data_IF_366928071031
#
_entry.id   IF_366928071031
#
_cell.length_a   1.000
_cell.length_b   1.000
_cell.length_c   1.000
_cell.angle_alpha   90.00
_cell.angle_beta   90.00
_cell.angle_gamma   90.00
#
_symmetry.space_group_name_H-M   'P 1'
#
loop_
_entity.id
_entity.type
_entity.pdbx_description
1 polymer ?
#
# COMPACT_ATOMS: atom_id res chain seq x y z
N UNK A 1 0.11 5.18 -4.84
CA UNK A 1 1.70 4.63 -4.17
C UNK A 1 2.38 5.25 -4.48
N UNK A 2 3.93 5.46 -3.43
CA UNK A 2 5.18 6.40 -4.08
C UNK A 2 5.62 5.34 -4.25
N UNK A 3 6.85 5.64 -4.97
CA UNK A 3 8.50 4.80 -5.03
C UNK A 3 9.35 5.91 -4.40
N UNK A 4 10.27 5.36 -3.70
CA UNK A 4 11.65 6.21 -3.47
C UNK A 4 13.07 5.44 -3.49
N UNK A 5 13.89 6.37 -3.67
CA UNK A 5 14.89 5.38 -3.38
C UNK A 5 16.27 6.11 -3.19
N UNK A 6 17.30 6.15 -2.87
CA UNK A 6 18.70 7.07 -2.19
C UNK A 6 19.67 6.92 -3.11
N UNK A 7 19.31 6.64 -4.50
CA UNK A 7 20.17 7.58 -5.43
C UNK A 7 20.99 9.08 -5.90
N UNK A 8 20.37 9.74 -4.71
CA UNK A 8 21.37 11.67 -4.16
C UNK A 8 22.97 11.18 -3.96
N UNK A 9 22.96 9.61 -3.29
CA UNK A 9 24.47 9.48 -3.14
C UNK A 9 25.05 8.61 -4.00
N UNK A 10 24.86 8.54 -5.08
CA UNK A 10 25.19 7.46 -5.93
C UNK A 10 25.33 8.32 -7.49
N UNK A 11 26.78 9.12 -7.87
CA UNK A 11 27.02 9.06 -8.79
C UNK A 11 28.00 8.32 -9.33
N UNK A 12 28.07 7.41 -10.65
CA UNK A 12 28.70 7.01 -11.29
C UNK A 12 28.92 5.18 -10.71
N UNK A 13 28.18 4.63 -11.78
CA UNK A 13 28.69 3.99 -12.85
C UNK A 13 27.63 3.04 -13.29
N UNK A 14 28.18 2.98 -14.95
CA UNK A 14 27.28 2.01 -16.08
C UNK A 14 27.36 0.35 -15.50
N UNK A 15 26.13 -0.16 -14.72
CA UNK A 15 25.98 -1.30 -14.22
C UNK A 15 25.56 -2.20 -15.13
N UNK A 16 26.19 -3.27 -15.58
CA UNK A 16 25.51 -4.43 -16.75
C UNK A 16 26.42 -5.44 -15.43
N UNK A 17 25.59 -6.04 -14.57
CA UNK A 17 25.08 -7.09 -14.24
C UNK A 17 23.62 -7.10 -13.54
N UNK A 18 22.81 -7.67 -14.01
CA UNK A 18 21.29 -7.69 -12.89
C UNK A 18 21.10 -7.46 -12.00
N UNK A 19 21.50 -6.66 -11.19
CA UNK A 19 21.28 -6.71 -10.04
C UNK A 19 19.81 -6.69 -9.53
N UNK A 20 19.78 -7.32 -8.92
CA UNK A 20 18.43 -8.03 -7.93
C UNK A 20 17.80 -6.93 -7.10
N UNK A 21 16.74 -5.68 -7.38
CA UNK A 21 16.36 -4.45 -6.42
C UNK A 21 15.29 -5.60 -5.76
N UNK A 22 15.50 -4.74 -3.79
CA UNK A 22 14.47 -5.26 -2.85
C UNK A 22 13.87 -3.92 -3.51
N UNK A 23 12.35 -4.18 -3.07
CA UNK A 23 11.27 -3.41 -3.11
C UNK A 23 10.69 -4.03 -1.45
N UNK A 24 10.57 -2.68 -0.28
CA UNK A 24 10.25 -3.15 0.89
C UNK A 24 8.61 -2.12 1.28
N UNK A 25 7.69 -2.87 1.96
CA UNK A 25 6.85 -2.23 2.16
C UNK A 25 6.05 -2.70 3.13
N UNK A 26 5.26 -2.42 3.60
CA UNK A 26 4.08 -2.34 5.03
C UNK A 26 3.59 -4.05 4.72
N UNK A 27 3.99 -4.65 5.79
CA UNK A 27 3.32 -6.24 5.61
C UNK A 27 1.84 -6.01 7.02
N UNK A 28 1.61 -7.31 7.78
CA UNK A 28 2.15 -8.73 7.41
C UNK A 28 1.77 -8.79 5.93
N UNK A 29 2.35 -9.96 5.48
CA UNK A 29 1.28 -10.64 3.95
C UNK A 29 -0.45 -10.84 4.20
N UNK A 30 -1.04 -10.02 3.15
CA UNK A 30 -1.97 -9.96 2.75
C UNK A 30 -3.10 -8.42 2.83
N UNK A 31 -1.97 -7.65 3.21
CA UNK A 31 -2.16 -6.51 3.10
C UNK A 31 -2.27 -5.51 1.77
N UNK A 32 -2.98 -4.75 1.76
CA UNK A 32 -3.13 -3.74 0.62
C UNK A 32 -1.63 -3.52 -0.17
N UNK A 33 -0.73 -3.13 1.11
CA UNK A 33 0.39 -2.77 0.78
C UNK A 33 1.65 -3.59 -0.04
N UNK A 34 1.15 -4.79 0.53
CA UNK A 34 1.66 -6.06 -0.66
C UNK A 34 0.94 -6.54 -1.61
N UNK A 35 0.00 -5.91 -1.57
CA UNK A 35 -0.90 -6.61 -3.28
C UNK A 35 -0.21 -5.28 -4.22
N UNK A 36 -0.16 -4.08 -3.87
CA UNK A 36 -0.02 -3.20 -4.69
C UNK A 36 1.53 -3.46 -4.94
N UNK A 37 2.81 -3.56 -3.93
CA UNK A 37 4.28 -4.14 -4.06
C UNK A 37 4.04 -5.51 -5.32
N UNK A 38 3.67 -6.79 -4.89
CA UNK A 38 3.35 -7.47 -5.74
C UNK A 38 2.94 -7.42 -7.28
N UNK A 39 1.88 -6.09 -7.47
CA UNK A 39 1.35 -5.51 -8.64
C UNK A 39 2.73 -4.74 -9.26
N UNK A 40 3.10 -4.03 -8.57
CA UNK A 40 4.32 -3.38 -9.01
C UNK A 40 5.39 -4.00 -9.73
N UNK A 41 6.23 -5.32 -8.59
CA UNK A 41 7.08 -6.07 -9.39
C UNK A 41 6.44 -6.78 -10.77
N UNK A 42 4.97 -7.53 -10.83
CA UNK A 42 4.59 -7.94 -11.80
C UNK A 42 4.97 -7.06 -13.09
N UNK A 43 4.17 -6.27 -12.91
CA UNK A 43 3.75 -4.85 -14.14
C UNK A 43 4.88 -4.09 -14.50
N UNK A 44 5.67 -3.80 -13.73
CA UNK A 44 6.40 -2.42 -13.68
C UNK A 44 8.05 -2.91 -14.14
N UNK A 45 8.26 -4.15 -12.85
CA UNK A 45 9.79 -4.26 -13.08
C UNK A 45 10.62 -5.41 -13.92
N UNK A 46 9.38 -6.69 -13.73
CA UNK A 46 9.17 -7.76 -14.79
C UNK A 46 9.54 -7.45 -16.00
N UNK A 47 8.46 -6.69 -16.32
CA UNK A 47 7.94 -6.37 -17.67
C UNK A 47 9.83 -5.62 -18.53
N UNK A 48 10.36 -5.01 -17.14
CA UNK A 48 11.23 -3.96 -17.87
C UNK A 48 12.55 -5.20 -18.07
N UNK A 49 12.67 -6.30 -17.70
CA UNK A 49 13.38 -7.04 -17.34
C UNK A 49 14.41 -6.74 -16.30
N UNK A 50 14.29 -6.38 -15.18
CA UNK A 50 14.23 -5.72 -13.60
C UNK A 50 14.31 -7.02 -13.21
N UNK A 51 15.35 -7.41 -12.39
CA UNK A 51 14.96 -8.62 -11.21
C UNK A 51 14.60 -7.97 -9.83
N UNK A 52 13.47 -8.33 -9.47
CA UNK A 52 13.23 -7.79 -7.90
C UNK A 52 12.51 -8.60 -7.13
N UNK A 53 12.90 -8.30 -5.75
CA UNK A 53 12.06 -9.18 -4.69
C UNK A 53 11.12 -8.60 -3.75
N UNK A 54 10.65 -8.96 -2.89
CA UNK A 54 9.50 -8.47 -2.04
C UNK A 54 10.21 -8.37 -0.68
N UNK A 55 10.16 -7.06 -0.10
CA UNK A 55 10.74 -7.30 1.85
C UNK A 55 9.65 -6.63 2.45
N UNK A 56 8.63 -7.18 3.70
CA UNK A 56 7.67 -6.96 4.07
C UNK A 56 8.66 -6.64 5.48
N UNK A 57 7.84 -5.44 6.26
CA UNK A 57 8.46 -4.86 7.51
C UNK A 57 7.25 -3.94 8.17
N UNK A 58 7.07 -4.67 9.22
CA UNK A 58 6.07 -3.78 10.53
C UNK A 58 5.52 -1.88 10.31
N UNK A 59 6.75 -1.17 9.70
CA UNK A 59 6.13 0.13 9.55
C UNK A 59 6.97 0.58 8.15
N UNK A 60 6.47 1.52 7.71
CA UNK A 60 7.13 2.49 6.43
C UNK A 60 8.30 3.21 7.06
N UNK A 61 8.44 3.07 8.18
CA UNK A 61 9.35 4.21 8.73
C UNK A 61 10.96 3.41 8.37
N UNK A 62 10.31 1.70 8.94
CA UNK A 62 11.08 1.03 8.84
C UNK A 62 11.78 0.49 7.19
N UNK A 63 10.62 0.43 6.41
CA UNK A 63 10.97 0.21 5.15
C UNK A 63 12.37 1.60 4.57
N UNK A 64 11.72 2.91 4.88
CA UNK A 64 12.80 3.49 4.63
C UNK A 64 14.25 3.40 5.11
N UNK A 65 14.18 2.59 6.32
CA UNK A 65 15.93 2.57 6.97
C UNK A 65 16.25 1.76 5.65
N UNK A 66 15.75 0.83 5.44
CA UNK A 66 16.37 -0.06 4.47
C UNK A 66 16.53 0.36 3.49
N UNK A 67 15.95 1.59 2.52
CA UNK A 67 16.20 2.19 1.12
C UNK A 67 17.56 2.84 1.17
N UNK A 68 17.66 3.18 2.63
CA UNK A 68 18.90 4.63 3.13
C UNK A 68 20.47 3.32 3.03
N UNK A 69 20.44 1.85 3.22
CA UNK A 69 21.23 1.09 3.35
C UNK A 69 21.94 0.95 2.37
N UNK A 70 21.27 0.79 0.85
CA UNK A 70 21.65 0.43 -0.48
C UNK A 70 21.39 1.23 -1.65
N UNK A 71 21.82 1.32 -2.53
CA UNK A 71 20.81 1.93 -4.11
C UNK A 71 20.08 1.04 -4.90
N UNK A 72 20.01 -0.57 -4.30
CA UNK A 72 19.26 -1.27 -4.39
C UNK A 72 17.86 -1.81 -3.94
N UNK A 73 17.92 -0.76 -2.76
CA UNK A 73 16.51 -1.03 -1.39
C UNK A 73 15.80 0.20 -2.03
N UNK A 74 14.36 -0.30 -2.49
CA UNK A 74 13.32 0.73 -2.90
C UNK A 74 12.47 0.74 -1.38
N UNK A 75 11.74 1.59 -1.65
CA UNK A 75 10.12 1.44 -0.84
C UNK A 75 8.97 1.98 -1.66
N UNK A 76 8.15 1.39 -1.79
CA UNK A 76 6.79 1.40 -1.48
C UNK A 76 5.96 1.88 -0.08
N UNK A 77 4.92 3.15 -0.31
CA UNK A 77 4.28 3.44 0.30
C UNK A 77 3.25 4.42 -0.34
N UNK A 78 1.80 4.12 0.66
CA UNK A 78 0.78 4.44 0.07
C UNK A 78 1.01 6.43 -0.10
N UNK A 79 0.04 7.01 -0.79
CA UNK A 79 0.38 8.18 -0.84
C UNK A 79 -0.51 9.10 -0.15
N UNK A 80 -2.10 8.38 0.55
CA UNK A 80 -2.54 8.16 1.75
C UNK A 80 -2.15 8.03 2.95
N UNK A 81 -0.97 7.31 3.33
CA UNK A 81 -0.36 7.31 4.45
C UNK A 81 -0.27 8.74 5.27
N UNK A 82 -1.13 9.02 6.37
CA UNK A 82 -1.08 9.66 7.32
C UNK A 82 0.41 10.57 7.59
N UNK A 83 1.56 9.94 7.74
CA UNK A 83 3.12 9.83 7.63
C UNK A 83 3.47 10.52 6.58
N UNK A 84 2.91 10.56 5.07
CA UNK A 84 3.22 10.52 3.73
C UNK A 84 4.34 11.55 3.49
N UNK A 85 4.28 12.91 4.70
CA UNK A 85 4.99 13.98 4.87
C UNK A 85 6.50 14.03 5.02
N UNK A 86 6.41 12.49 6.22
CA UNK A 86 7.81 12.31 6.66
C UNK A 86 8.80 11.81 5.71
N UNK A 87 8.38 11.16 4.36
CA UNK A 87 9.05 10.36 3.06
C UNK A 87 9.54 12.08 2.30
N UNK A 88 8.63 12.81 1.80
CA UNK A 88 8.52 13.79 1.19
C UNK A 88 9.75 15.24 1.56
N UNK A 89 10.00 15.20 2.97
CA UNK A 89 10.96 16.12 3.87
C UNK A 89 12.10 15.08 3.93
N UNK A 90 12.38 14.26 3.35
CA UNK A 90 13.62 13.40 3.58
C UNK A 90 14.64 13.52 2.28
N UNK A 91 15.48 14.95 3.00
CA UNK A 91 16.86 15.19 1.63
C UNK A 91 17.48 14.03 0.96
N UNK A 92 17.59 13.08 2.02
CA UNK A 92 18.78 11.57 1.64
C UNK A 92 17.13 10.55 0.85
N UNK A 93 16.40 10.79 0.00
CA UNK A 93 15.52 10.39 -0.19
C UNK A 93 14.92 10.89 -1.86
N UNK A 94 14.65 10.16 -2.38
CA UNK A 94 14.31 10.57 -4.19
C UNK A 94 13.09 9.86 -4.43
N UNK A 95 11.86 10.82 -4.96
CA UNK A 95 10.68 10.00 -5.28
C UNK A 95 11.16 9.94 -6.99
N UNK A 96 10.78 8.40 -6.72
CA UNK A 96 11.12 8.16 -8.36
C UNK A 96 9.60 8.08 -8.92
N UNK A 97 8.57 7.92 -8.89
CA UNK A 97 7.06 7.34 -9.75
C UNK A 97 5.99 7.61 -8.42
N UNK A 98 5.15 8.31 -9.16
CA UNK A 98 3.88 7.79 -8.20
C UNK A 98 2.83 7.28 -9.27
N UNK A 99 2.26 5.99 -8.52
CA UNK A 99 1.47 4.74 -9.37
C UNK A 99 0.46 4.75 -8.51
N UNK A 100 -0.71 4.71 -9.35
CA UNK A 100 -1.77 4.02 -8.76
C UNK A 100 -1.90 2.30 -8.80
N UNK A 101 -2.63 1.56 -7.81
CA UNK A 101 -2.78 0.64 -7.47
C UNK A 101 -4.40 0.63 -7.21
N UNK A 102 -5.33 0.07 -7.99
CA UNK A 102 -6.86 0.11 -7.56
C UNK A 102 -7.07 -1.06 -6.59
N UNK A 103 -7.36 -0.55 -5.45
CA UNK A 103 -7.73 -1.34 -4.27
C UNK A 103 -9.26 -2.35 -4.72
N UNK A 104 -9.07 -3.84 -4.35
CA UNK A 104 -10.05 -5.15 -4.91
C UNK A 104 -11.44 -3.84 -4.85
N UNK A 105 -12.74 -4.61 -5.51
CA UNK A 105 -14.04 -4.03 -5.09
C UNK A 105 -14.47 -4.41 -3.66
N UNK A 106 -14.59 -3.25 -2.87
CA UNK A 106 -15.15 -3.30 -1.21
C UNK A 106 -16.41 -3.78 -1.78
N UNK A 107 -16.89 -4.80 -0.30
CA UNK A 107 -17.91 -5.02 -0.22
C UNK A 107 -18.03 -5.46 1.34
N UNK A 108 -19.92 -5.65 1.50
CA UNK A 108 -20.23 -6.12 2.79
C UNK A 108 -20.09 -7.25 3.17
N UNK A 109 -19.39 -8.17 4.12
CA UNK A 109 -19.35 -9.18 4.42
C UNK A 109 -20.55 -9.66 5.82
N UNK A 110 -21.24 -10.69 4.80
CA UNK A 110 -22.33 -11.19 6.28
C UNK A 110 -21.72 -13.08 6.82
N UNK A 111 -21.94 -13.25 7.77
CA UNK A 111 -21.62 -14.87 8.47
C UNK A 111 -22.62 -15.90 7.55
N UNK A 112 -21.74 -16.93 6.85
CA UNK A 112 -22.43 -17.70 5.76
C UNK A 112 -23.67 -18.45 6.86
N UNK A 113 -25.44 -18.52 5.50
CA UNK A 113 -26.13 -18.81 6.29
C UNK A 113 -26.83 -17.46 6.53
N UNK A 114 -26.46 -16.48 7.08
CA UNK A 114 -27.12 -15.36 7.24
C UNK A 114 -28.30 -14.49 5.90
N UNK A 115 -29.19 -14.57 6.05
CA UNK A 115 -29.96 -13.92 5.43
C UNK A 115 -30.02 -12.24 5.24
N UNK A 116 -29.74 -11.82 4.22
CA UNK A 116 -29.91 -10.20 4.40
C UNK A 116 -30.89 -9.52 3.35
N UNK A 117 -30.89 -8.69 3.90
CA UNK A 117 -31.97 -7.87 3.58
C UNK A 117 -31.92 -6.43 3.42
N UNK A 118 -31.97 -5.78 2.68
CA UNK A 118 -31.52 -3.82 2.54
C UNK A 118 -32.14 -3.22 3.58
N UNK A 119 -33.20 -3.79 4.33
CA UNK A 119 -33.90 -3.12 5.40
C UNK A 119 -33.24 -3.50 6.67
N UNK A 120 -32.34 -4.12 6.55
CA UNK A 120 -31.21 -3.88 7.96
C UNK A 120 -30.32 -3.26 8.06
N UNK A 121 -30.00 -2.48 6.93
CA UNK A 121 -28.60 -1.47 6.58
C UNK A 121 -29.45 -0.26 7.78
N UNK A 122 -30.81 -0.19 7.84
CA UNK A 122 -31.49 0.96 8.56
C UNK A 122 -31.33 0.49 10.15
N UNK A 123 -30.72 -0.37 10.54
CA UNK A 123 -31.20 -1.13 12.01
C UNK A 123 -29.96 -1.86 12.35
N UNK A 124 -29.16 -2.76 11.47
CA UNK A 124 -27.75 -2.80 11.92
C UNK A 124 -26.49 -2.03 12.23
N UNK A 125 -25.66 -2.56 12.69
CA UNK A 125 -24.08 -1.72 12.94
C UNK A 125 -23.58 -2.61 11.89
N UNK A 126 -22.63 -1.71 11.06
CA UNK A 126 -21.46 -2.29 10.30
C UNK A 126 -20.00 -1.71 10.98
N UNK A 127 -19.59 -3.12 11.20
CA UNK A 127 -17.93 -3.01 11.58
C UNK A 127 -17.12 -2.26 10.91
N UNK A 128 -16.51 -1.44 10.68
CA UNK A 128 -15.27 -1.24 9.61
C UNK A 128 -14.18 -0.24 10.00
N UNK A 129 -13.18 -0.49 9.56
CA UNK A 129 -12.02 0.35 9.53
C UNK A 129 -12.87 2.15 9.20
N UNK A 130 -12.16 3.04 9.78
CA UNK A 130 -12.58 4.57 9.12
C UNK A 130 -12.50 4.89 8.11
N UNK A 131 -11.34 4.34 6.91
CA UNK A 131 -11.41 5.08 5.31
C UNK A 131 -12.42 4.80 5.09
N UNK A 132 -13.04 3.01 4.83
CA UNK A 132 -14.40 3.19 3.49
C UNK A 132 -15.60 4.24 4.47
N UNK A 133 -15.84 4.15 5.39
CA UNK A 133 -17.06 4.66 5.87
C UNK A 133 -17.81 5.99 5.08
N UNK A 134 -17.09 6.89 4.03
CA UNK A 134 -17.76 7.51 3.49
C UNK A 134 -18.20 6.67 2.11
N UNK A 135 -17.40 5.87 1.74
CA UNK A 135 -17.37 4.91 0.19
C UNK A 135 -19.07 4.06 0.58
N UNK A 136 -18.83 3.51 2.21
CA UNK A 136 -20.26 2.91 2.56
C UNK A 136 -21.70 3.48 2.07
N UNK A 137 -21.09 4.92 3.13
CA UNK A 137 -22.73 5.84 3.06
C UNK A 137 -22.91 5.96 1.42
N UNK A 138 -21.91 6.50 0.60
CA UNK A 138 -22.54 6.77 -0.65
C UNK A 138 -23.26 6.28 -1.27
N UNK A 139 -22.75 4.20 -1.28
CA UNK A 139 -23.21 3.29 -1.77
C UNK A 139 -24.47 2.94 -1.33
N UNK A 140 -24.54 2.82 -0.06
CA UNK A 140 -26.08 2.65 0.66
C UNK A 140 -27.33 3.26 0.38
N UNK A 141 -26.44 4.44 0.53
CA UNK A 141 -27.55 6.06 0.76
C UNK A 141 -28.32 6.00 1.66
N UNK A 142 -27.97 5.32 2.87
CA UNK A 142 -28.71 5.46 4.06
C UNK A 142 -27.62 6.24 5.62
N UNK A 143 -28.15 6.01 6.27
CA UNK A 143 -27.35 7.02 7.36
C UNK A 143 -27.05 5.58 8.34
N UNK A 144 -26.43 4.87 8.10
CA UNK A 144 -26.11 3.61 8.93
C UNK A 144 -25.68 3.78 10.16
N UNK A 145 -24.88 3.32 11.04
CA UNK A 145 -24.40 3.37 12.23
C UNK A 145 -23.23 2.24 11.77
N UNK A 146 -22.05 3.21 12.55
CA UNK A 146 -20.55 2.18 12.62
C UNK A 146 -20.46 1.73 13.99
N UNK A 147 -19.36 0.47 13.84
CA UNK A 147 -18.61 0.14 14.69
C UNK A 147 -17.13 0.20 14.12
N UNK A 148 -16.16 1.00 14.87
CA UNK A 148 -14.77 1.18 14.38
C UNK A 148 -13.63 -0.18 14.91
N UNK A 149 -13.14 -0.72 14.01
CA UNK A 149 -12.14 -1.02 14.21
C UNK A 149 -10.77 -1.10 13.22
N UNK A 150 -9.38 -1.01 14.00
CA UNK A 150 -8.31 -0.75 13.34
C UNK A 150 -7.65 -1.26 12.27
N UNK A 151 -8.41 -2.29 11.79
CA UNK A 151 -8.55 -2.67 10.75
C UNK A 151 -9.57 -3.85 10.09
N UNK A 152 -10.13 -4.00 9.03
CA UNK A 152 -11.02 -4.95 8.43
C UNK A 152 -10.37 -6.30 8.03
#
# INVERSE_FOLDING_TARGET
MIILDNSIQTKSKAYSISKLITINTLGPEGTSSEYAAKNFITNFTLLQGVNSKLSLHDTFESCIEKTLQSPLEYTIVPHAYDGIKHFYMRPDLQLLQIFRCDTPMYGLAVRPGFEYTDDMLDKAVIVSHPSPINLIKYFTRKDVTFDLVNST
#
